data_IF_516547916374
#
_entry.id   IF_516547916374
#
_cell.length_a   1.000
_cell.length_b   1.000
_cell.length_c   1.000
_cell.angle_alpha   90.00
_cell.angle_beta   90.00
_cell.angle_gamma   90.00
#
_symmetry.space_group_name_H-M   'P 1'
#
loop_
_entity.id
_entity.type
_entity.pdbx_description
1 polymer ?
#
# COMPACT_ATOMS: atom_id res chain seq x y z
N UNK A 1 -4.16 21.32 14.89
CA UNK A 1 -5.19 20.55 13.53
C UNK A 1 -5.94 19.09 14.75
N UNK A 2 -7.10 19.62 13.81
CA UNK A 2 -8.01 18.08 14.32
C UNK A 2 -7.76 17.36 13.39
N UNK A 3 -7.44 16.45 13.03
CA UNK A 3 -7.55 15.05 12.51
C UNK A 3 -9.05 14.66 12.87
N UNK A 4 -9.78 14.45 12.02
CA UNK A 4 -11.13 13.76 11.87
C UNK A 4 -10.87 12.49 11.63
N UNK A 5 -10.48 11.57 13.33
CA UNK A 5 -10.29 10.38 13.16
C UNK A 5 -11.00 9.90 12.81
N UNK A 6 -12.68 10.09 12.11
CA UNK A 6 -13.67 9.25 11.70
C UNK A 6 -14.60 9.83 10.61
N UNK A 7 -14.44 10.94 10.43
CA UNK A 7 -14.66 11.50 9.05
C UNK A 7 -14.46 10.25 7.88
N UNK A 8 -15.20 9.45 7.34
CA UNK A 8 -15.21 8.98 6.02
C UNK A 8 -15.64 10.00 4.81
N UNK A 9 -14.98 9.87 3.51
CA UNK A 9 -15.09 10.75 2.41
C UNK A 9 -16.29 10.22 2.29
N UNK A 10 -17.52 11.12 2.14
CA UNK A 10 -18.82 11.44 1.44
C UNK A 10 -18.20 11.99 0.24
N UNK A 11 -17.93 12.68 -0.36
CA UNK A 11 -17.72 13.14 -1.31
C UNK A 11 -16.41 12.58 -2.79
N UNK A 12 -16.58 11.61 -3.28
CA UNK A 12 -16.18 10.64 -4.54
C UNK A 12 -15.77 11.50 -5.79
N UNK A 13 -15.88 13.22 -5.44
CA UNK A 13 -15.88 14.12 -6.82
C UNK A 13 -14.33 13.77 -7.27
N UNK A 14 -13.19 13.90 -5.99
CA UNK A 14 -12.07 13.94 -6.64
C UNK A 14 -11.27 12.84 -6.13
N UNK A 15 -10.74 12.19 -7.47
CA UNK A 15 -10.23 10.87 -7.45
C UNK A 15 -9.25 10.75 -8.51
N UNK A 16 -8.55 11.39 -8.37
CA UNK A 16 -7.01 11.37 -9.31
C UNK A 16 -6.55 10.48 -9.50
N UNK A 17 -6.09 10.45 -11.24
CA UNK A 17 -4.92 8.81 -11.20
C UNK A 17 -4.09 8.50 -10.02
N UNK A 18 -4.19 7.42 -9.79
CA UNK A 18 -2.84 7.07 -8.64
C UNK A 18 -1.97 5.96 -9.31
N UNK A 19 -0.48 5.77 -8.95
CA UNK A 19 0.04 4.95 -8.77
C UNK A 19 0.65 4.56 -7.43
N UNK A 20 0.12 3.05 -6.98
CA UNK A 20 0.48 2.21 -5.85
C UNK A 20 2.13 1.90 -6.04
N UNK A 21 2.85 1.73 -5.16
CA UNK A 21 4.28 1.47 -4.97
C UNK A 21 4.16 0.44 -4.01
N UNK A 22 4.35 -0.60 -4.20
CA UNK A 22 4.20 -1.97 -2.97
C UNK A 22 5.99 -2.47 -3.37
N UNK A 23 6.90 -2.29 -2.25
CA UNK A 23 7.66 -3.26 -2.55
C UNK A 23 7.54 -4.80 -1.59
N UNK A 24 8.49 -5.56 -1.92
CA UNK A 24 7.60 -6.87 -1.21
C UNK A 24 8.82 -7.61 -1.60
N UNK A 25 9.09 -8.38 -0.44
CA UNK A 25 9.84 -9.36 0.01
C UNK A 25 9.36 -10.86 1.15
N UNK A 26 9.76 -11.70 0.12
CA UNK A 26 8.91 -13.15 0.99
C UNK A 26 7.66 -12.94 0.66
N UNK A 27 6.92 -14.04 1.35
CA UNK A 27 5.80 -14.18 1.82
C UNK A 27 5.12 -14.81 3.31
N UNK A 28 4.38 -14.62 3.87
CA UNK A 28 3.90 -15.21 4.81
C UNK A 28 2.00 -15.44 5.23
N UNK A 29 1.39 -15.63 5.94
CA UNK A 29 -0.10 -16.07 5.98
C UNK A 29 -0.76 -15.16 5.37
N UNK A 30 -0.34 -13.92 5.66
CA UNK A 30 -1.34 -12.42 5.63
C UNK A 30 -1.22 -11.97 4.44
N UNK A 31 -0.26 -12.23 3.54
CA UNK A 31 0.25 -11.46 2.48
C UNK A 31 -0.15 -11.29 1.11
N UNK A 32 -1.27 -12.43 0.69
CA UNK A 32 -2.33 -12.11 0.20
C UNK A 32 -3.17 -11.90 0.40
N UNK A 33 -4.02 -11.38 1.40
CA UNK A 33 -4.64 -10.65 1.97
C UNK A 33 -4.98 -9.07 2.01
N UNK A 34 -3.14 -9.12 2.42
CA UNK A 34 -3.10 -7.85 1.79
C UNK A 34 -2.43 -7.21 1.14
N UNK A 35 -1.97 -7.61 -0.37
CA UNK A 35 -1.92 -7.29 -1.31
C UNK A 35 -3.54 -7.44 -1.99
N UNK A 36 -4.39 -8.25 -2.01
CA UNK A 36 -5.70 -8.54 -2.19
C UNK A 36 -6.51 -7.61 -1.91
N UNK A 37 -6.53 -6.81 -0.73
CA UNK A 37 -6.97 -5.53 -0.42
C UNK A 37 -6.74 -4.48 -0.94
N UNK A 38 -5.57 -3.93 -1.20
CA UNK A 38 -5.20 -2.80 -2.68
C UNK A 38 -6.27 -3.35 -3.87
N UNK A 39 -5.98 -4.65 -4.31
CA UNK A 39 -6.94 -4.61 -5.48
C UNK A 39 -7.97 -4.42 -5.48
N UNK A 40 -8.71 -4.15 -4.11
CA UNK A 40 -10.09 -4.73 -4.37
C UNK A 40 -10.82 -3.34 -3.91
N UNK A 41 -9.69 -2.56 -4.33
CA UNK A 41 -10.21 -0.43 -3.74
C UNK A 41 -11.74 -0.05 -4.57
N UNK A 42 -12.26 0.16 -3.64
CA UNK A 42 -13.50 0.97 -4.23
C UNK A 42 -13.16 2.65 -4.49
N UNK A 43 -12.94 2.64 -6.31
CA UNK A 43 -11.75 3.83 -5.99
C UNK A 43 -12.34 3.87 -7.98
N UNK A 44 -13.19 4.95 -8.14
CA UNK A 44 -13.47 4.93 -9.45
C UNK A 44 -12.39 5.69 -10.45
N UNK A 45 -11.53 6.19 -10.00
CA UNK A 45 -10.30 6.65 -10.50
C UNK A 45 -9.17 5.79 -11.36
N UNK A 46 -8.41 6.09 -12.18
CA UNK A 46 -7.24 5.21 -12.80
C UNK A 46 -6.56 5.32 -11.50
N UNK A 47 -6.26 3.43 -11.20
CA UNK A 47 -5.51 3.47 -10.35
C UNK A 47 -4.30 2.04 -10.87
N UNK A 48 -2.91 2.45 -10.97
CA UNK A 48 -1.80 1.46 -11.63
C UNK A 48 -1.24 0.59 -9.75
N UNK A 49 -1.09 -0.69 -10.05
CA UNK A 49 -0.25 -1.11 -9.19
C UNK A 49 0.90 -1.49 -9.16
N UNK A 50 1.94 -1.27 -8.77
CA UNK A 50 3.32 -1.90 -9.12
C UNK A 50 3.67 -2.63 -7.95
N UNK A 51 4.12 -3.91 -7.48
CA UNK A 51 4.59 -4.68 -7.16
C UNK A 51 6.13 -4.96 -7.09
N UNK A 52 6.99 -4.14 -5.95
CA UNK A 52 8.49 -4.45 -6.54
C UNK A 52 8.96 -5.85 -5.99
N UNK A 53 9.84 -6.67 -6.51
CA UNK A 53 10.57 -7.86 -5.78
C UNK A 53 11.94 -7.99 -6.36
N UNK A 54 13.15 -7.77 -5.39
CA UNK A 54 14.35 -7.81 -5.98
C UNK A 54 14.71 -9.23 -6.61
N UNK A 55 14.21 -10.28 -6.47
CA UNK A 55 14.39 -11.31 -7.30
C UNK A 55 13.26 -12.13 -8.09
N UNK A 56 13.37 -13.01 -9.05
CA UNK A 56 12.03 -13.23 -9.65
C UNK A 56 11.69 -14.94 -9.55
N UNK A 57 12.53 -15.00 -7.89
CA UNK A 57 12.60 -16.09 -7.34
C UNK A 57 11.79 -15.95 -6.27
N UNK A 58 11.19 -14.63 -5.75
CA UNK A 58 11.07 -14.53 -4.13
C UNK A 58 10.33 -15.05 -4.29
N UNK A 59 9.20 -15.81 -2.87
CA UNK A 59 7.94 -16.59 -2.78
C UNK A 59 6.87 -15.77 -3.37
N UNK A 60 6.70 -14.35 -3.12
CA UNK A 60 5.41 -13.40 -3.19
C UNK A 60 5.46 -13.05 -4.24
N UNK A 61 6.05 -13.52 -5.44
CA UNK A 61 5.89 -13.36 -6.56
C UNK A 61 4.55 -13.95 -7.48
N UNK A 62 5.08 -15.59 -6.83
CA UNK A 62 3.38 -16.76 -7.19
C UNK A 62 2.49 -16.01 -6.93
N UNK A 63 2.21 -15.31 -5.39
CA UNK A 63 0.99 -14.53 -4.80
C UNK A 63 0.47 -13.68 -5.65
N UNK A 64 1.94 -12.77 -6.00
CA UNK A 64 1.21 -11.56 -7.20
C UNK A 64 0.73 -12.22 -8.72
N UNK A 65 1.12 -12.94 -9.24
CA UNK A 65 0.97 -13.94 -10.29
C UNK A 65 -0.47 -14.67 -10.07
N UNK A 66 -0.92 -14.97 -9.23
CA UNK A 66 -2.33 -15.66 -9.05
C UNK A 66 -3.78 -14.32 -8.88
N UNK A 67 -3.45 -13.72 -7.77
CA UNK A 67 -4.02 -12.28 -8.27
C UNK A 67 -4.31 -10.97 -9.41
N UNK A 68 -3.16 -11.34 -10.08
CA UNK A 68 -3.52 -10.53 -11.16
C UNK A 68 -4.12 -11.17 -11.82
N UNK A 69 -3.82 -12.72 -12.50
CA UNK A 69 -4.74 -13.85 -13.37
C UNK A 69 -6.37 -13.36 -12.45
N UNK A 70 -6.33 -13.82 -11.49
CA UNK A 70 -7.77 -13.80 -10.98
C UNK A 70 -8.52 -12.31 -11.30
N UNK A 71 -7.76 -10.91 -11.29
CA UNK A 71 -8.18 -9.87 -11.14
C UNK A 71 -7.52 -9.07 -12.53
N UNK A 72 -8.21 -9.81 -13.99
CA UNK A 72 -7.26 -9.19 -15.20
C UNK A 72 -8.25 -7.63 -15.85
N UNK A 73 -8.63 -7.16 -15.16
CA UNK A 73 -9.23 -5.58 -15.02
C UNK A 73 -8.14 -4.71 -14.94
N UNK A 74 -7.26 -5.45 -13.74
CA UNK A 74 -6.61 -4.18 -13.28
C UNK A 74 -5.65 -3.79 -13.18
N UNK A 75 -4.72 -2.59 -13.61
CA UNK A 75 -3.66 -2.14 -13.92
C UNK A 75 -2.34 -2.52 -12.90
N UNK A 76 -2.08 -3.79 -12.68
CA UNK A 76 -1.29 -4.23 -11.76
C UNK A 76 -0.43 -4.94 -12.36
N UNK A 77 0.69 -4.91 -11.93
CA UNK A 77 1.96 -5.20 -12.55
C UNK A 77 3.40 -5.77 -11.44
N UNK A 78 4.14 -6.97 -11.80
CA UNK A 78 5.06 -7.58 -11.16
C UNK A 78 6.63 -6.94 -12.07
N UNK A 79 7.23 -6.30 -10.93
CA UNK A 79 8.13 -5.62 -11.31
C UNK A 79 9.84 -6.58 -11.12
N UNK A 80 10.53 -6.91 -11.08
CA UNK A 80 11.46 -7.39 -10.47
C UNK A 80 12.77 -6.13 -10.96
N UNK A 81 13.38 -5.65 -9.65
CA UNK A 81 13.45 -4.50 -8.90
C UNK A 81 15.25 -5.61 -8.88
N UNK A 82 16.09 -5.79 -9.66
CA UNK A 82 17.21 -6.08 -9.29
C UNK A 82 18.27 -5.64 -8.76
N UNK A 83 19.68 -6.42 -8.40
CA UNK A 83 20.33 -5.73 -7.23
C UNK A 83 20.46 -4.08 -7.99
N UNK A 84 20.62 -3.51 -6.69
CA UNK A 84 20.57 -1.57 -7.36
C UNK A 84 21.45 -1.71 -5.88
N UNK A 85 22.58 -0.33 -5.82
CA UNK A 85 23.15 -0.46 -5.17
C UNK A 85 22.46 0.68 -4.19
N UNK A 86 21.97 0.22 -3.23
CA UNK A 86 21.06 1.32 -1.76
C UNK A 86 21.58 0.49 -0.61
N UNK A 87 22.21 1.67 0.45
CA UNK A 87 22.36 0.71 1.56
C UNK A 87 20.77 0.65 2.14
N UNK A 88 19.75 1.06 1.48
CA UNK A 88 18.14 0.43 1.90
C UNK A 88 17.47 0.13 0.73
N UNK A 89 17.62 -1.48 0.82
CA UNK A 89 16.71 -2.50 -0.41
C UNK A 89 15.25 -1.80 -0.48
N UNK A 90 14.46 -1.11 0.18
CA UNK A 90 13.35 -1.13 0.23
C UNK A 90 12.91 0.58 -0.63
N UNK A 91 13.40 1.38 -0.31
CA UNK A 91 14.29 2.55 -0.84
C UNK A 91 14.71 2.41 -2.51
N UNK A 92 15.39 1.48 -2.72
CA UNK A 92 15.86 0.89 -3.76
C UNK A 92 15.01 0.83 -5.25
N UNK A 93 14.08 -0.45 -4.23
CA UNK A 93 12.89 -0.85 -5.15
C UNK A 93 11.94 0.23 -5.22
N UNK A 94 12.01 0.89 -4.45
CA UNK A 94 10.85 2.27 -4.79
C UNK A 94 11.37 2.65 -6.00
N UNK A 95 12.40 3.65 -5.82
CA UNK A 95 13.08 4.13 -6.56
C UNK A 95 12.63 3.78 -7.78
N UNK A 96 13.10 2.33 -8.17
CA UNK A 96 12.65 1.50 -9.65
C UNK A 96 11.02 1.74 -10.04
N UNK A 97 11.10 1.27 -8.80
CA UNK A 97 9.07 1.20 -9.46
C UNK A 97 8.43 2.77 -9.86
N UNK A 98 9.14 3.56 -8.91
CA UNK A 98 8.81 5.13 -9.18
C UNK A 98 9.19 5.72 -10.82
N UNK A 99 10.35 5.04 -11.33
CA UNK A 99 9.88 5.18 -12.66
C UNK A 99 9.38 4.98 -13.59
N UNK A 100 8.16 3.89 -13.32
CA UNK A 100 7.50 3.14 -13.76
C UNK A 100 5.89 3.35 -13.67
N UNK A 101 6.04 4.70 -12.52
CA UNK A 101 4.71 5.21 -12.25
C UNK A 101 4.23 5.91 -13.74
N UNK A 102 3.23 5.62 -13.79
CA UNK A 102 2.23 6.49 -14.91
C UNK A 102 1.58 7.99 -14.44
N UNK A 103 1.41 8.03 -13.32
CA UNK A 103 0.48 9.01 -12.49
C UNK A 103 1.16 9.60 -11.17
N UNK A 104 1.10 10.97 -11.31
CA UNK A 104 1.73 11.75 -10.46
C UNK A 104 1.77 11.78 -9.21
N UNK A 105 0.67 11.34 -8.45
CA UNK A 105 -0.19 10.78 -6.75
C UNK A 105 0.55 9.28 -6.97
N UNK A 106 1.38 9.49 -5.46
CA UNK A 106 1.96 7.92 -6.11
C UNK A 106 1.76 7.77 -4.46
N UNK A 107 0.99 6.46 -4.03
CA UNK A 107 0.35 6.18 -2.65
C UNK A 107 2.10 4.90 -2.14
N UNK A 108 2.17 5.45 -1.25
CA UNK A 108 3.16 4.18 -0.99
C UNK A 108 2.96 2.97 0.23
N UNK A 109 3.19 1.98 0.01
CA UNK A 109 2.57 1.11 1.19
C UNK A 109 3.30 -0.18 1.41
N UNK A 110 3.25 -0.92 2.79
CA UNK A 110 3.99 -1.75 3.21
C UNK A 110 3.88 -2.91 2.53
N UNK A 111 4.23 -4.01 2.48
CA UNK A 111 3.64 -5.34 2.17
C UNK A 111 2.52 -6.17 2.95
N UNK A 112 2.81 -6.08 4.24
CA UNK A 112 1.94 -6.49 4.95
C UNK A 112 0.29 -5.44 5.59
N UNK A 113 0.42 -4.25 4.99
CA UNK A 113 -0.43 -3.34 5.49
C UNK A 113 -1.68 -3.60 4.87
N UNK A 114 -3.13 -4.31 5.34
CA UNK A 114 -4.30 -4.46 4.80
C UNK A 114 -5.13 -3.33 5.13
N UNK A 115 -5.98 -2.98 3.98
CA UNK A 115 -6.94 -1.93 4.30
C UNK A 115 -8.31 -1.83 3.75
N UNK A 116 -8.83 -1.01 4.51
CA UNK A 116 -10.17 -1.07 3.81
C UNK A 116 -10.51 -0.53 2.49
N UNK A 117 -11.66 -1.07 1.34
CA UNK A 117 -12.43 -0.94 0.37
C UNK A 117 -12.02 0.44 0.08
N UNK A 118 -12.88 1.31 0.53
CA UNK A 118 -12.17 2.96 0.64
C UNK A 118 -11.16 3.67 0.76
N UNK A 119 -9.80 3.26 1.41
CA UNK A 119 -8.60 3.09 1.69
C UNK A 119 -8.15 4.97 0.57
N UNK A 120 -8.25 4.54 -0.30
CA UNK A 120 -7.18 5.18 -1.64
C UNK A 120 -8.46 6.80 -2.08
N UNK A 121 -9.69 6.36 -1.87
CA UNK A 121 -10.32 7.43 -2.02
C UNK A 121 -10.15 8.47 -0.84
N UNK A 122 -10.37 7.44 0.52
CA UNK A 122 -9.96 8.11 1.59
C UNK A 122 -8.42 9.54 1.75
N UNK A 123 -7.54 8.51 1.29
CA UNK A 123 -6.35 9.14 0.91
C UNK A 123 -5.69 10.33 0.25
N UNK A 124 -6.16 10.28 -0.63
CA UNK A 124 -6.43 11.02 -1.87
C UNK A 124 -7.40 12.31 -1.68
N UNK A 125 -8.19 12.19 -0.64
CA UNK A 125 -9.32 13.78 -0.75
C UNK A 125 -8.39 14.77 -0.20
N UNK A 126 -7.50 14.61 1.19
CA UNK A 126 -6.97 15.62 1.49
C UNK A 126 -5.83 16.37 0.45
N UNK A 127 -5.60 15.59 -0.81
CA UNK A 127 -4.96 16.31 -1.75
C UNK A 127 -5.41 16.78 -2.85
N UNK A 128 -6.74 17.40 -2.38
CA UNK A 128 -7.54 18.41 -2.86
C UNK A 128 -7.18 19.75 -3.05
N UNK A 129 -6.56 19.90 -1.61
CA UNK A 129 -6.38 21.56 -1.03
C UNK A 129 -4.97 20.99 -2.02
N UNK A 130 -4.32 22.63 -2.79
CA UNK A 130 -3.41 22.48 -3.53
C UNK A 130 -2.34 22.60 -2.56
N UNK A 131 -2.26 23.01 -1.16
CA UNK A 131 -0.94 23.22 -0.12
C UNK A 131 -0.57 21.83 0.63
N UNK A 132 -1.61 20.89 0.02
CA UNK A 132 -1.55 19.56 0.80
C UNK A 132 -0.78 18.63 0.09
N UNK A 133 1.17 18.89 -0.10
CA UNK A 133 1.60 18.08 -0.79
C UNK A 133 2.17 16.31 -0.03
N UNK A 134 1.55 15.84 0.93
CA UNK A 134 1.77 14.62 1.23
C UNK A 134 0.67 14.44 2.47
N UNK A 135 0.21 13.27 2.50
CA UNK A 135 -0.87 12.56 3.27
C UNK A 135 -0.30 11.34 3.88
N UNK A 136 -0.23 11.28 5.28
CA UNK A 136 0.17 9.82 5.81
C UNK A 136 -1.26 9.12 6.56
N UNK A 137 -0.91 8.11 6.55
CA UNK A 137 -2.44 7.28 7.52
C UNK A 137 -1.74 6.81 8.73
N UNK A 138 -2.55 7.01 9.62
CA UNK A 138 -2.40 6.28 11.02
C UNK A 138 -2.65 4.96 11.04
N UNK A 139 -1.36 4.13 11.26
CA UNK A 139 -2.21 2.40 11.06
C UNK A 139 -2.37 1.71 12.75
N UNK A 140 -2.68 0.87 12.99
CA UNK A 140 -2.59 -0.13 14.12
C UNK A 140 -2.06 -1.21 13.95
N UNK A 141 -1.46 -1.97 14.58
CA UNK A 141 -1.20 -3.30 15.07
C UNK A 141 -2.26 -4.52 15.29
N UNK A 142 -2.15 -5.19 13.70
CA UNK A 142 -3.95 -6.14 13.91
C UNK A 142 -3.69 -7.22 14.02
N UNK A 143 -4.66 -8.21 14.50
CA UNK A 143 -4.20 -9.92 14.53
C UNK A 143 -3.45 -10.26 15.58
N UNK A 144 -2.83 -9.82 16.57
CA UNK A 144 -1.98 -10.75 17.21
C UNK A 144 -2.30 -12.10 17.70
N UNK A 145 -1.69 -12.79 17.56
CA UNK A 145 -1.55 -14.45 17.85
C UNK A 145 -1.13 -15.04 18.83
N UNK A 146 0.30 -14.46 19.11
CA UNK A 146 1.15 -14.74 20.53
C UNK A 146 1.15 -13.89 21.50
N UNK A 147 1.45 -14.04 22.98
CA UNK A 147 1.34 -13.00 23.77
C UNK A 147 2.02 -11.76 23.65
N UNK A 148 3.66 -12.40 23.29
CA UNK A 148 4.42 -11.02 22.61
C UNK A 148 3.68 -10.31 21.83
N UNK A 149 3.50 -10.13 20.96
CA UNK A 149 2.31 -9.50 19.98
C UNK A 149 1.26 -8.97 20.40
N UNK A 150 0.72 -9.44 21.14
CA UNK A 150 -0.80 -9.06 22.40
C UNK A 150 0.05 -7.47 22.97
N UNK A 151 0.96 -7.89 23.58
CA UNK A 151 1.78 -6.73 24.39
C UNK A 151 2.78 -5.49 23.40
N UNK A 152 2.77 -6.27 22.05
CA UNK A 152 3.74 -5.33 21.03
C UNK A 152 2.37 -4.57 20.44
N UNK A 153 1.30 -5.05 20.31
CA UNK A 153 -0.41 -4.04 19.87
C UNK A 153 -0.30 -3.50 21.05
N UNK A 154 -0.37 -3.51 22.34
CA UNK A 154 -0.90 -2.79 22.83
C UNK A 154 0.16 -1.10 23.06
N UNK A 155 1.14 -1.87 23.08
CA UNK A 155 2.34 -0.70 23.41
C UNK A 155 1.91 0.17 21.62
N UNK A 156 2.47 -0.21 20.69
CA UNK A 156 2.19 0.46 19.23
C UNK A 156 0.70 0.68 18.98
N UNK A 157 -0.22 0.37 19.52
CA UNK A 157 -1.82 1.36 19.23
C UNK A 157 -1.56 2.17 20.78
N UNK A 158 -1.29 1.95 21.76
CA UNK A 158 -1.63 3.21 22.69
C UNK A 158 -0.49 4.19 22.56
N UNK A 159 0.31 3.97 22.18
CA UNK A 159 1.68 5.28 22.04
C UNK A 159 1.60 6.16 20.91
N UNK A 160 0.87 5.33 19.43
CA UNK A 160 1.19 6.21 18.66
C UNK A 160 0.00 6.63 18.57
N UNK A 161 -1.27 6.58 18.98
CA UNK A 161 -2.17 7.62 19.51
C UNK A 161 -2.03 8.81 20.31
N UNK A 162 -1.46 8.62 21.34
CA UNK A 162 -0.80 9.66 22.42
C UNK A 162 -0.06 11.14 21.60
#
# INVERSE_FOLDING_TARGET
MRFPLHQRVTDTGYQPPVTLLKPLKGADADSLHCLESWLRQDYAGPMQVLFGVASAGDPVCEIVRQLTAALPGRDAQLVICGDSPGANSKVATLVQLHRQAKHEVIIVSDADVHVAPDVVANVVAPLRNPEAGLVNCFYRLANPCTLAMHWEAVAVNADFWS
#
